data_IF_175361062473
#
_entry.id   IF_175361062473
#
_cell.length_a   1.000
_cell.length_b   1.000
_cell.length_c   1.000
_cell.angle_alpha   90.00
_cell.angle_beta   90.00
_cell.angle_gamma   90.00
#
_symmetry.space_group_name_H-M   'P 1'
#
loop_
_entity.id
_entity.type
_entity.pdbx_description
1 polymer ?
#
# COMPACT_ATOMS: atom_id res chain seq x y z
N UNK A 1 9.87 16.44 -10.56
CA UNK A 1 9.20 15.30 -10.17
C UNK A 1 10.74 14.07 -9.66
N UNK A 2 10.62 14.04 -8.84
CA UNK A 2 11.87 12.63 -8.39
C UNK A 2 11.37 11.57 -9.27
N UNK A 3 12.52 11.01 -10.01
CA UNK A 3 12.48 9.99 -10.23
C UNK A 3 12.52 8.65 -9.06
N UNK A 4 12.78 8.95 -8.05
CA UNK A 4 12.68 7.92 -6.79
C UNK A 4 11.41 7.40 -6.93
N UNK A 5 10.03 8.06 -7.16
CA UNK A 5 8.69 7.55 -7.13
C UNK A 5 8.23 7.07 -7.89
N UNK A 6 8.43 7.59 -9.32
CA UNK A 6 7.98 7.16 -10.85
C UNK A 6 8.82 5.45 -10.60
N UNK A 7 10.09 4.81 -9.55
CA UNK A 7 10.52 3.51 -10.00
C UNK A 7 9.71 2.96 -9.07
N UNK A 8 9.07 2.76 -7.94
CA UNK A 8 8.43 2.50 -6.68
C UNK A 8 7.14 1.45 -7.60
N UNK A 9 7.07 0.42 -6.65
CA UNK A 9 5.70 -0.14 -6.43
C UNK A 9 5.91 -0.50 -5.24
N UNK A 10 4.14 0.86 -4.87
CA UNK A 10 4.18 1.00 -3.67
C UNK A 10 2.96 0.24 -2.76
N UNK A 11 3.12 -0.20 -1.85
CA UNK A 11 1.74 -1.36 -1.22
C UNK A 11 1.20 -0.34 0.18
N UNK A 12 0.46 -0.05 -0.06
CA UNK A 12 -0.27 0.30 1.31
C UNK A 12 -1.20 0.36 2.29
N UNK A 13 -0.86 -0.74 2.65
CA UNK A 13 -2.29 -1.51 4.24
C UNK A 13 -2.63 -0.45 4.88
N UNK A 14 -3.70 -0.79 5.07
CA UNK A 14 -4.88 0.73 5.48
C UNK A 14 -5.08 1.66 4.52
N UNK A 15 -4.17 1.80 3.52
CA UNK A 15 -4.64 2.70 2.55
C UNK A 15 -6.13 3.53 2.02
N UNK A 16 -7.07 2.76 2.62
CA UNK A 16 -8.74 3.45 2.66
C UNK A 16 -8.72 4.36 4.22
N UNK A 17 -8.01 3.82 4.86
CA UNK A 17 -8.70 4.46 6.63
C UNK A 17 -8.18 5.93 6.51
N UNK A 18 -8.51 6.71 7.57
CA UNK A 18 -7.89 8.10 7.52
C UNK A 18 -6.71 8.79 7.28
N UNK A 19 -5.93 7.91 7.17
CA UNK A 19 -4.52 8.93 7.50
C UNK A 19 -4.38 8.01 6.08
N UNK A 20 -4.36 6.61 5.59
CA UNK A 20 -4.49 6.18 4.19
C UNK A 20 -4.67 6.46 3.01
N UNK A 21 -5.46 7.38 2.85
CA UNK A 21 -6.46 7.90 1.69
C UNK A 21 -5.69 9.32 1.59
N UNK A 22 -5.15 9.88 2.35
CA UNK A 22 -4.01 11.29 2.02
C UNK A 22 -2.69 10.69 1.67
N UNK A 23 -2.12 9.73 2.27
CA UNK A 23 -0.92 9.11 1.61
C UNK A 23 -1.26 8.59 0.33
N UNK A 24 -1.82 7.59 0.22
CA UNK A 24 -2.50 7.50 -1.49
C UNK A 24 -2.67 8.32 -2.50
N UNK A 25 -3.21 9.82 -2.22
CA UNK A 25 -3.45 10.93 -2.97
C UNK A 25 -1.96 11.47 -2.94
N UNK A 26 -1.64 11.41 -2.00
CA UNK A 26 0.16 12.09 -1.87
C UNK A 26 1.42 11.22 -2.40
N UNK A 27 1.23 9.92 -2.80
CA UNK A 27 1.75 8.96 -3.89
C UNK A 27 1.57 8.89 -5.22
N UNK A 28 0.28 9.36 -5.49
CA UNK A 28 -0.31 9.57 -6.94
C UNK A 28 0.08 10.90 -7.58
N UNK A 29 0.14 12.16 -6.86
CA UNK A 29 0.58 13.62 -6.93
C UNK A 29 1.96 13.42 -7.41
N UNK A 30 2.84 12.72 -6.37
CA UNK A 30 3.91 12.81 -6.53
C UNK A 30 4.77 11.68 -7.93
N UNK A 31 3.69 11.09 -8.33
CA UNK A 31 3.96 10.28 -10.10
C UNK A 31 4.27 8.66 -9.14
N UNK A 32 3.95 8.09 -8.53
CA UNK A 32 4.45 6.94 -8.17
C UNK A 32 4.12 5.87 -8.97
N UNK A 33 5.21 4.99 -9.60
CA UNK A 33 5.08 4.04 -10.74
C UNK A 33 3.76 3.16 -10.18
N UNK A 34 3.52 2.30 -9.24
CA UNK A 34 2.21 1.57 -8.77
C UNK A 34 1.94 1.97 -7.34
N UNK A 35 0.46 2.71 -7.35
CA UNK A 35 0.16 2.13 -5.76
C UNK A 35 -1.24 1.33 -5.50
N UNK A 36 -0.56 0.69 -4.32
CA UNK A 36 -1.67 -0.29 -4.51
C UNK A 36 -1.90 -0.47 -2.82
N UNK A 37 -3.41 -0.53 -2.65
CA UNK A 37 -4.21 -0.13 -1.59
C UNK A 37 -5.24 -1.17 -0.82
N UNK A 38 -4.61 -2.26 -1.24
CA UNK A 38 -5.81 -3.18 -0.46
C UNK A 38 -6.69 -3.30 0.14
N UNK A 39 -8.06 -3.43 0.19
CA UNK A 39 -9.04 -3.62 1.77
C UNK A 39 -8.90 -5.03 2.52
N UNK A 40 -8.96 -4.64 3.61
CA UNK A 40 -9.14 -5.74 4.37
C UNK A 40 -10.00 -7.20 4.01
N UNK A 41 -10.71 -6.87 3.75
CA UNK A 41 -11.78 -7.78 3.17
C UNK A 41 -11.01 -8.83 1.87
N UNK A 42 -9.89 -7.89 1.14
CA UNK A 42 -9.53 -8.92 -0.08
C UNK A 42 -8.45 -9.85 0.50
N UNK A 43 -7.07 -8.94 1.25
CA UNK A 43 -6.70 -9.45 2.09
C UNK A 43 -6.67 -9.26 3.71
N UNK A 44 -6.45 -10.23 4.42
CA UNK A 44 -6.65 -10.09 6.04
C UNK A 44 -5.13 -10.88 6.25
N UNK A 45 -4.39 -9.09 6.65
CA UNK A 45 -2.99 -9.23 7.46
C UNK A 45 -2.67 -9.74 8.37
N UNK A 46 -3.60 -10.32 9.35
CA UNK A 46 -3.72 -11.37 10.28
C UNK A 46 -3.18 -12.91 10.18
N UNK A 47 -3.38 -13.05 8.22
CA UNK A 47 -3.04 -14.45 8.14
C UNK A 47 -1.70 -14.31 6.97
N UNK A 48 -0.77 -15.26 7.19
CA UNK A 48 0.01 -15.39 6.87
C UNK A 48 0.65 -15.64 4.96
N UNK A 49 -0.79 -16.48 4.70
CA UNK A 49 -1.02 -16.62 3.20
C UNK A 49 -1.24 -15.64 2.58
N UNK A 50 -2.47 -14.77 3.12
CA UNK A 50 -2.84 -13.53 2.55
C UNK A 50 -1.85 -12.31 2.52
N UNK A 51 -0.96 -12.07 3.53
CA UNK A 51 0.75 -11.71 3.03
C UNK A 51 1.65 -12.17 2.17
N UNK A 52 1.78 -13.47 2.35
CA UNK A 52 2.40 -14.22 0.81
C UNK A 52 1.72 -13.54 -1.03
N UNK A 53 0.26 -13.73 -0.32
CA UNK A 53 -0.42 -13.62 -1.79
C UNK A 53 -0.65 -11.89 -2.03
N UNK A 54 -0.33 -11.13 -1.05
CA UNK A 54 -0.41 -9.76 -1.61
C UNK A 54 1.20 -9.33 -1.69
N UNK A 55 2.44 -9.85 -1.18
CA UNK A 55 3.51 -9.66 -1.87
C UNK A 55 3.32 -10.21 -3.66
N UNK A 56 2.91 -11.81 -3.99
CA UNK A 56 3.47 -12.14 -5.11
C UNK A 56 2.66 -11.18 -6.32
N UNK A 57 1.17 -10.79 -6.06
CA UNK A 57 0.56 -10.02 -6.59
C UNK A 57 0.89 -8.63 -6.92
N UNK A 58 1.47 -7.63 -5.87
CA UNK A 58 2.01 -6.48 -6.33
C UNK A 58 3.48 -6.57 -6.30
N UNK A 59 4.06 -7.22 -5.96
CA UNK A 59 5.60 -7.62 -5.62
C UNK A 59 6.17 -5.96 -5.73
N UNK A 60 5.79 -5.53 -3.99
CA UNK A 60 5.99 -3.99 -3.65
C UNK A 60 7.84 -4.03 -3.86
N UNK A 61 7.82 -2.57 -4.25
CA UNK A 61 9.35 -2.33 -3.62
C UNK A 61 9.58 -1.51 -2.50
N UNK A 62 8.09 -0.66 -2.29
CA UNK A 62 8.22 -0.28 -1.13
C UNK A 62 6.94 -0.01 0.21
N UNK A 63 6.96 -0.69 1.20
CA UNK A 63 5.56 -0.91 1.69
C UNK A 63 5.40 0.53 2.71
N UNK A 64 4.38 0.55 2.98
CA UNK A 64 3.95 2.00 3.97
C UNK A 64 2.80 1.15 4.21
N UNK A 65 3.21 0.70 5.91
CA UNK A 65 2.25 0.26 6.89
C UNK A 65 1.33 0.64 7.51
N UNK A 66 0.40 1.38 7.35
CA UNK A 66 -1.26 2.19 7.90
C UNK A 66 -1.73 1.32 8.08
N UNK A 67 -2.04 -0.13 8.35
CA UNK A 67 -2.72 -0.85 8.72
C UNK A 67 -2.64 -1.21 10.61
N UNK A 68 -3.55 -0.87 10.96
CA UNK A 68 -3.83 -0.82 12.72
C UNK A 68 -5.00 -1.20 13.31
N UNK A 69 -5.22 -2.05 14.41
CA UNK A 69 -6.67 -1.94 14.78
C UNK A 69 -6.54 -0.54 16.04
N UNK A 70 -6.80 0.17 15.77
CA UNK A 70 -6.89 2.15 16.67
C UNK A 70 -8.36 1.33 17.33
N UNK A 71 -8.54 1.94 17.69
CA UNK A 71 -9.97 1.98 19.35
C UNK A 71 -11.17 2.58 18.73
#
# INVERSE_FOLDING_TARGET
MSEFWKNQRVLVTGGGGFLGSFVVEGLKERGAGEVFAPRSTEYDLRKEADIERIYADTQPTLVLHLAASVG
#
